data_IF_805183022188
#
_entry.id   IF_805183022188
#
_cell.length_a   1.000
_cell.length_b   1.000
_cell.length_c   1.000
_cell.angle_alpha   90.00
_cell.angle_beta   90.00
_cell.angle_gamma   90.00
#
_symmetry.space_group_name_H-M   'P 1'
#
loop_
_entity.id
_entity.type
_entity.pdbx_description
1 polymer ?
#
# COMPACT_ATOMS: atom_id res chain seq x y z
N UNK A 1 -22.75 -3.47 8.50
CA UNK A 1 -21.21 -3.66 8.28
C UNK A 1 -20.58 -4.38 9.48
N UNK A 2 -19.77 -5.62 9.56
CA UNK A 2 -19.10 -6.34 10.74
C UNK A 2 -18.12 -5.26 11.15
N UNK A 3 -18.36 -5.46 12.35
CA UNK A 3 -17.71 -4.58 13.27
C UNK A 3 -15.80 -4.33 13.48
N UNK A 4 -15.73 -5.53 13.16
CA UNK A 4 -14.31 -5.22 13.16
C UNK A 4 -13.82 -4.21 11.50
N UNK A 5 -14.26 -3.96 10.72
CA UNK A 5 -14.44 -2.92 9.62
C UNK A 5 -14.41 -1.96 9.94
N UNK A 6 -15.25 -1.41 10.87
CA UNK A 6 -15.50 0.17 11.91
C UNK A 6 -14.18 0.59 12.19
N UNK A 7 -13.29 -0.20 12.62
CA UNK A 7 -12.12 0.14 12.94
C UNK A 7 -10.63 0.27 12.31
N UNK A 8 -11.34 0.15 10.78
CA UNK A 8 -10.46 0.59 9.93
C UNK A 8 -10.51 2.04 8.93
N UNK A 9 -9.92 2.82 8.88
CA UNK A 9 -9.87 3.88 7.92
C UNK A 9 -9.94 3.57 6.89
N UNK A 10 -11.27 3.92 5.90
CA UNK A 10 -11.08 3.36 4.20
C UNK A 10 -10.38 4.45 3.33
N UNK A 11 -9.62 4.46 2.30
CA UNK A 11 -9.50 5.53 1.36
C UNK A 11 -9.85 4.57 0.10
N UNK A 12 -10.70 5.15 -0.27
CA UNK A 12 -11.60 5.61 -1.72
C UNK A 12 -10.23 5.36 -2.91
N UNK A 13 -10.59 4.71 -3.95
CA UNK A 13 -9.31 4.70 -4.40
C UNK A 13 -10.39 5.63 -5.77
N UNK A 14 -10.11 6.66 -5.37
CA UNK A 14 -10.33 7.85 -5.93
C UNK A 14 -9.41 8.63 -7.14
N UNK A 15 -9.67 9.45 -7.99
CA UNK A 15 -8.70 10.37 -8.62
C UNK A 15 -7.24 10.03 -8.40
N UNK A 16 -6.89 10.98 -7.27
CA UNK A 16 -5.86 11.20 -6.60
C UNK A 16 -4.62 9.83 -6.59
N UNK A 17 -5.50 8.56 -5.93
CA UNK A 17 -4.88 7.22 -5.68
C UNK A 17 -4.10 6.74 -7.32
N UNK A 18 -5.30 7.05 -7.94
CA UNK A 18 -5.44 5.94 -9.46
C UNK A 18 -4.13 6.74 -10.43
N UNK A 19 -4.34 8.05 -10.36
CA UNK A 19 -3.27 8.86 -10.78
C UNK A 19 -1.79 8.98 -10.39
N UNK A 20 -1.45 8.84 -9.38
CA UNK A 20 0.03 8.15 -8.58
C UNK A 20 -0.21 7.18 -8.50
N UNK A 21 -0.43 6.03 -8.79
CA UNK A 21 -0.58 4.32 -9.13
C UNK A 21 -0.08 4.24 -10.94
N UNK A 22 -0.94 4.76 -11.37
CA UNK A 22 -0.51 4.99 -12.76
C UNK A 22 0.87 6.15 -13.14
N UNK A 23 1.52 6.71 -12.21
CA UNK A 23 2.41 7.50 -12.59
C UNK A 23 4.02 6.80 -12.00
N UNK A 24 3.92 5.60 -11.62
CA UNK A 24 4.75 4.51 -11.05
C UNK A 24 5.73 4.11 -12.33
N UNK A 25 6.98 4.50 -12.33
CA UNK A 25 8.08 3.70 -13.33
C UNK A 25 8.00 2.66 -14.24
N UNK A 26 7.83 1.85 -13.08
CA UNK A 26 8.10 0.08 -13.40
C UNK A 26 6.70 -0.50 -13.98
N UNK A 27 7.50 -1.06 -15.49
CA UNK A 27 6.17 -1.85 -16.06
C UNK A 27 6.04 -3.04 -15.45
N UNK A 28 6.62 -3.63 -14.40
CA UNK A 28 6.53 -4.85 -14.03
C UNK A 28 5.70 -4.60 -13.24
N UNK A 29 5.39 -3.74 -12.40
CA UNK A 29 4.43 -3.02 -10.97
C UNK A 29 3.29 -3.72 -11.51
N UNK A 30 2.46 -4.61 -10.66
CA UNK A 30 1.42 -4.94 -11.07
C UNK A 30 -0.28 -4.02 -10.62
N UNK A 31 -1.30 -4.16 -11.45
CA UNK A 31 -2.03 -2.78 -11.05
C UNK A 31 -2.63 -2.73 -9.78
N UNK A 32 -2.82 -3.83 -9.26
CA UNK A 32 -2.93 -3.68 -8.12
C UNK A 32 -1.96 -3.34 -6.64
N UNK A 33 -0.96 -3.98 -7.24
CA UNK A 33 0.18 -3.39 -6.17
C UNK A 33 0.24 -1.62 -6.35
N UNK A 34 0.32 -1.23 -7.84
CA UNK A 34 0.36 -0.01 -7.90
C UNK A 34 -0.73 1.07 -6.88
N UNK A 35 -1.89 0.64 -6.78
CA UNK A 35 -2.80 1.04 -6.07
C UNK A 35 -2.66 1.39 -4.38
N UNK A 36 -2.51 -0.22 -4.30
CA UNK A 36 -1.47 -0.19 -3.06
C UNK A 36 -0.58 0.66 -2.13
N UNK A 37 0.41 0.96 -3.34
CA UNK A 37 1.75 1.56 -2.81
C UNK A 37 1.19 2.88 -2.83
N UNK A 38 0.34 3.64 -4.08
CA UNK A 38 -0.59 4.78 -4.02
C UNK A 38 -1.13 4.89 -2.66
N UNK A 39 -2.03 4.28 -2.37
CA UNK A 39 -2.85 4.52 -1.05
C UNK A 39 -2.05 4.37 0.49
N UNK A 40 -0.84 3.90 0.97
CA UNK A 40 -0.18 3.90 1.35
C UNK A 40 0.77 5.58 1.41
N UNK A 41 1.05 5.61 0.34
CA UNK A 41 1.71 6.71 -0.16
C UNK A 41 1.13 8.18 0.65
N UNK A 42 -0.51 8.09 0.22
CA UNK A 42 -1.18 8.86 0.36
C UNK A 42 -1.97 8.87 1.76
N UNK A 43 -1.83 7.93 2.55
CA UNK A 43 -1.98 7.41 3.96
C UNK A 43 -0.88 8.23 4.88
N UNK A 44 0.25 7.91 4.68
CA UNK A 44 1.24 8.39 5.05
C UNK A 44 1.31 10.35 5.15
N UNK A 45 0.50 10.82 4.08
CA UNK A 45 0.66 12.21 4.01
C UNK A 45 -1.06 12.53 5.04
N UNK A 46 -1.30 11.68 5.78
CA UNK A 46 -2.47 12.27 6.60
C UNK A 46 -1.76 11.93 7.83
N UNK A 47 -1.50 10.81 8.27
CA UNK A 47 -0.80 10.48 9.11
C UNK A 47 0.25 9.45 8.88
N UNK A 48 1.50 9.62 9.87
CA UNK A 48 2.84 9.06 10.50
C UNK A 48 2.32 7.25 10.09
N UNK A 49 2.49 7.26 8.36
CA UNK A 49 2.80 5.22 8.25
C UNK A 49 3.40 4.90 9.21
N UNK A 50 3.19 3.66 9.87
CA UNK A 50 4.15 2.80 10.34
C UNK A 50 4.55 1.66 9.80
N UNK A 51 3.89 1.27 9.33
CA UNK A 51 4.40 -0.22 7.90
C UNK A 51 3.27 -0.21 6.98
N UNK A 52 3.60 -1.05 5.94
CA UNK A 52 2.42 -1.55 4.93
C UNK A 52 2.51 -3.27 5.66
N UNK A 53 1.48 -3.20 5.69
CA UNK A 53 1.69 -4.63 5.88
C UNK A 53 1.09 -5.65 4.32
N UNK A 54 1.61 -6.81 4.25
CA UNK A 54 1.47 -7.44 3.12
C UNK A 54 2.13 -8.95 3.35
N UNK A 55 1.57 -9.93 3.09
CA UNK A 55 1.85 -11.27 2.72
C UNK A 55 2.56 -11.71 1.37
N UNK A 56 1.97 -10.70 0.32
CA UNK A 56 2.35 -11.04 -1.32
C UNK A 56 4.20 -10.50 -0.89
N UNK A 57 4.84 -11.21 -1.20
CA UNK A 57 6.19 -10.96 -1.57
C UNK A 57 6.55 -9.77 -2.33
N UNK A 58 6.12 -10.05 -3.88
CA UNK A 58 6.33 -9.07 -4.68
C UNK A 58 5.81 -7.49 -4.51
N UNK A 59 4.62 -7.40 -3.60
CA UNK A 59 4.13 -6.34 -2.77
C UNK A 59 5.34 -5.45 -2.07
N UNK A 60 5.56 -6.96 -1.50
CA UNK A 60 6.58 -6.59 -0.08
C UNK A 60 7.76 -5.71 -1.00
N UNK A 61 8.31 -6.69 -2.16
CA UNK A 61 9.65 -6.00 -2.90
C UNK A 61 9.14 -4.81 -3.63
N UNK A 62 7.81 -4.09 -3.96
CA UNK A 62 7.82 -3.27 -4.51
C UNK A 62 7.69 -1.75 -3.37
N UNK A 63 7.36 -2.09 -2.06
CA UNK A 63 6.92 -1.13 -1.12
C UNK A 63 8.27 -0.90 -0.43
N UNK A 64 9.35 -2.09 -0.66
CA UNK A 64 10.35 -1.71 0.05
C UNK A 64 11.41 -0.70 -0.85
N UNK A 65 11.39 -0.76 -2.26
CA UNK A 65 11.96 -0.09 -3.42
C UNK A 65 11.06 1.33 -3.54
N UNK A 66 10.50 1.25 -2.60
CA UNK A 66 9.52 2.64 -2.41
C UNK A 66 10.43 3.49 -0.54
N UNK A 67 10.81 2.53 0.11
CA UNK A 67 11.67 2.90 1.10
C UNK A 67 10.21 3.08 2.40
N UNK A 68 9.27 2.62 1.73
CA UNK A 68 8.05 2.26 3.12
C UNK A 68 8.77 0.76 4.16
N UNK A 69 8.59 1.03 5.02
CA UNK A 69 8.53 0.38 5.68
C UNK A 69 7.52 -1.23 6.07
N UNK A 70 8.12 -2.58 5.71
CA UNK A 70 6.93 -3.66 5.50
C UNK A 70 7.22 -4.51 6.45
N UNK A 71 5.65 -4.81 6.79
CA UNK A 71 5.53 -6.07 7.83
C UNK A 71 4.61 -7.33 7.21
N UNK A 72 5.11 -8.24 6.99
CA UNK A 72 4.71 -9.62 6.55
C UNK A 72 4.44 -10.99 7.85
N UNK A 73 4.22 -10.47 8.35
CA UNK A 73 3.47 -11.76 9.53
C UNK A 73 2.72 -13.31 9.05
N UNK A 74 3.91 -13.89 9.76
CA UNK A 74 4.36 -15.34 9.19
C UNK A 74 5.44 -15.60 8.53
N UNK A 75 6.24 -14.62 8.12
CA UNK A 75 7.37 -14.85 7.93
C UNK A 75 8.57 -14.23 8.51
N UNK A 76 9.71 -15.03 9.11
CA UNK A 76 11.03 -14.57 9.74
C UNK A 76 11.85 -12.85 9.06
N UNK A 77 11.95 -12.67 9.78
CA UNK A 77 12.57 -11.18 9.35
C UNK A 77 13.90 -11.38 8.43
#
# INVERSE_FOLDING_TARGET
MPSVLARLDRFEIDAVIRSTAAAYPNPALRSLDAIHLATAQTAGSVAPLTALVTYDNRLKEAAEALSLAVVAPGQAR
#
